data_IF_831295858654
#
_entry.id   IF_831295858654
#
_cell.length_a   1.000
_cell.length_b   1.000
_cell.length_c   1.000
_cell.angle_alpha   90.00
_cell.angle_beta   90.00
_cell.angle_gamma   90.00
#
_symmetry.space_group_name_H-M   'P 1'
#
loop_
_entity.id
_entity.type
_entity.pdbx_description
1 polymer ?
#
# COMPACT_ATOMS: atom_id res chain seq x y z
N UNK A 1 -39.62 -48.41 -56.93
CA UNK A 1 -39.07 -48.86 -56.31
C UNK A 1 -37.46 -48.60 -56.95
N UNK A 2 -36.41 -47.92 -56.15
CA UNK A 2 -35.12 -48.12 -56.75
C UNK A 2 -34.50 -47.59 -58.22
N UNK A 3 -33.98 -46.33 -58.35
CA UNK A 3 -32.69 -46.24 -59.44
C UNK A 3 -33.27 -45.12 -60.07
N UNK A 4 -32.49 -43.61 -60.17
CA UNK A 4 -31.20 -43.48 -61.22
C UNK A 4 -30.32 -41.82 -60.76
N UNK A 5 -29.64 -42.36 -60.25
CA UNK A 5 -28.00 -41.23 -60.15
C UNK A 5 -27.93 -40.58 -61.75
N UNK A 6 -27.77 -38.83 -61.98
CA UNK A 6 -26.63 -38.37 -62.59
C UNK A 6 -26.49 -37.05 -62.13
N UNK A 7 -25.54 -36.59 -61.81
CA UNK A 7 -24.55 -35.26 -61.70
C UNK A 7 -24.91 -34.62 -63.19
N UNK A 8 -25.76 -33.42 -63.15
CA UNK A 8 -25.13 -32.62 -63.82
C UNK A 8 -24.37 -31.08 -63.53
N UNK A 9 -23.03 -31.13 -64.46
CA UNK A 9 -22.60 -30.04 -64.32
C UNK A 9 -22.87 -28.89 -65.16
N UNK A 10 -22.32 -27.63 -65.45
CA UNK A 10 -22.61 -26.81 -66.85
C UNK A 10 -23.90 -25.42 -66.20
N UNK A 11 -23.65 -24.35 -66.71
CA UNK A 11 -22.32 -23.51 -66.56
C UNK A 11 -22.68 -22.01 -65.88
N UNK A 12 -21.73 -21.40 -66.09
CA UNK A 12 -21.46 -19.67 -65.60
C UNK A 12 -22.47 -19.07 -67.40
N UNK A 13 -23.43 -18.06 -66.24
CA UNK A 13 -23.63 -16.52 -66.71
C UNK A 13 -24.97 -16.27 -66.86
N UNK A 14 -25.16 -15.00 -65.68
CA UNK A 14 -26.26 -14.22 -65.86
C UNK A 14 -26.84 -14.14 -64.57
N UNK A 15 -26.33 -13.84 -62.86
CA UNK A 15 -27.16 -13.37 -62.02
C UNK A 15 -26.24 -12.34 -60.96
N UNK A 16 -25.55 -11.49 -61.97
CA UNK A 16 -25.01 -9.49 -60.85
C UNK A 16 -26.46 -9.18 -60.56
N UNK A 17 -27.00 -9.40 -59.60
CA UNK A 17 -28.04 -8.43 -59.25
C UNK A 17 -28.68 -9.12 -57.54
N UNK A 18 -28.16 -8.84 -56.78
CA UNK A 18 -28.52 -9.31 -55.31
C UNK A 18 -26.98 -9.11 -54.82
N UNK A 19 -26.62 -8.05 -54.29
CA UNK A 19 -25.07 -7.73 -53.06
C UNK A 19 -25.82 -6.84 -51.87
N UNK A 20 -27.10 -6.93 -52.10
CA UNK A 20 -27.72 -5.61 -50.98
C UNK A 20 -29.02 -6.16 -50.37
N UNK A 21 -28.76 -7.56 -49.60
CA UNK A 21 -29.84 -8.12 -48.44
C UNK A 21 -29.42 -9.07 -47.72
N UNK A 22 -28.13 -9.15 -47.82
CA UNK A 22 -27.88 -10.16 -46.49
C UNK A 22 -26.89 -9.77 -46.35
N UNK A 23 -26.27 -8.46 -46.13
CA UNK A 23 -24.94 -7.79 -45.02
C UNK A 23 -25.74 -7.56 -43.73
N UNK A 24 -27.32 -7.53 -43.35
CA UNK A 24 -28.21 -6.66 -42.15
C UNK A 24 -28.62 -7.57 -41.38
N UNK A 25 -28.04 -8.80 -41.13
CA UNK A 25 -28.77 -8.99 -39.72
C UNK A 25 -28.23 -10.30 -38.99
N UNK A 26 -26.71 -10.34 -38.67
CA UNK A 26 -25.87 -10.41 -37.50
C UNK A 26 -25.19 -9.05 -37.03
N UNK A 27 -25.50 -7.83 -36.79
CA UNK A 27 -24.96 -6.94 -36.15
C UNK A 27 -24.95 -8.23 -34.47
N UNK A 28 -24.15 -8.80 -34.93
CA UNK A 28 -23.50 -9.55 -33.89
C UNK A 28 -23.54 -8.64 -32.62
N UNK A 29 -24.28 -9.06 -30.77
CA UNK A 29 -24.48 -8.38 -30.15
C UNK A 29 -23.13 -9.17 -29.41
N UNK A 30 -21.95 -7.96 -29.93
CA UNK A 30 -20.41 -8.11 -29.31
C UNK A 30 -21.37 -7.38 -27.97
N UNK A 31 -21.52 -7.23 -27.42
CA UNK A 31 -20.98 -7.19 -26.07
C UNK A 31 -19.58 -6.70 -26.50
N UNK A 32 -18.99 -5.39 -26.94
CA UNK A 32 -17.86 -4.60 -26.12
C UNK A 32 -17.33 -5.45 -25.06
N UNK A 33 -16.27 -5.83 -24.79
CA UNK A 33 -16.04 -5.89 -23.08
C UNK A 33 -16.29 -4.54 -22.53
N UNK A 34 -17.13 -4.74 -21.53
CA UNK A 34 -16.83 -3.26 -21.18
C UNK A 34 -15.40 -2.96 -20.32
N UNK A 35 -14.88 -2.38 -21.07
CA UNK A 35 -13.62 -1.81 -20.62
C UNK A 35 -13.50 -1.67 -19.28
N UNK A 36 -13.22 -2.74 -18.37
CA UNK A 36 -13.12 -1.98 -16.95
C UNK A 36 -12.46 -0.69 -16.73
N UNK A 37 -13.20 0.22 -16.33
CA UNK A 37 -12.41 1.29 -16.43
C UNK A 37 -11.96 1.26 -14.97
N UNK A 38 -10.75 0.80 -15.00
CA UNK A 38 -9.83 0.84 -13.50
C UNK A 38 -9.79 2.57 -13.49
N UNK A 39 -10.29 2.44 -12.55
CA UNK A 39 -10.02 3.65 -11.64
C UNK A 39 -8.49 4.01 -11.66
N UNK A 40 -8.23 5.28 -12.25
CA UNK A 40 -6.63 5.29 -12.06
C UNK A 40 -6.29 5.78 -10.24
N UNK A 41 -5.65 4.90 -10.02
CA UNK A 41 -5.09 5.11 -8.69
C UNK A 41 -5.03 6.70 -7.99
N UNK A 42 -5.16 7.12 -7.11
CA UNK A 42 -4.84 8.66 -6.78
C UNK A 42 -3.49 8.45 -6.20
N UNK A 43 -2.74 9.48 -6.39
CA UNK A 43 -1.23 9.63 -5.72
C UNK A 43 -0.99 10.95 -5.38
N UNK A 44 -0.64 10.99 -3.71
CA UNK A 44 -0.49 11.66 -2.74
C UNK A 44 0.79 12.47 -2.79
N UNK A 45 1.52 13.26 -2.84
CA UNK A 45 3.26 13.03 -2.78
C UNK A 45 3.53 13.99 -1.34
N UNK A 46 4.19 12.81 -0.80
CA UNK A 46 4.84 14.25 0.34
C UNK A 46 6.25 14.85 0.15
N UNK A 47 6.18 15.76 0.22
CA UNK A 47 6.88 17.17 -0.41
C UNK A 47 7.59 17.88 0.34
N UNK A 48 7.38 17.38 2.19
CA UNK A 48 8.35 18.29 3.01
C UNK A 48 8.15 17.43 4.24
N UNK A 49 8.98 17.76 5.48
CA UNK A 49 8.90 16.84 6.55
C UNK A 49 7.90 17.82 7.73
N UNK A 50 7.22 18.24 7.18
CA UNK A 50 6.40 19.12 8.65
C UNK A 50 5.23 18.01 8.80
N UNK A 51 5.22 18.34 10.23
CA UNK A 51 3.63 17.22 10.89
C UNK A 51 2.73 17.42 10.59
N UNK A 52 2.32 18.31 10.02
CA UNK A 52 1.19 18.32 9.31
C UNK A 52 0.78 20.03 8.51
N UNK A 53 -0.57 20.19 7.14
CA UNK A 53 -0.38 20.73 6.54
C UNK A 53 0.04 20.60 5.35
N UNK A 54 -0.39 21.32 4.12
CA UNK A 54 0.10 21.00 2.37
C UNK A 54 1.49 20.04 2.54
N UNK A 55 1.26 19.18 1.47
CA UNK A 55 2.71 18.40 1.07
C UNK A 55 3.58 17.19 2.25
N UNK A 56 2.75 17.48 3.65
CA UNK A 56 3.01 16.44 4.74
C UNK A 56 2.33 15.21 4.34
N UNK A 57 3.52 13.78 4.99
CA UNK A 57 2.63 12.72 5.12
C UNK A 57 1.68 12.60 5.96
N UNK A 58 1.25 13.00 6.84
CA UNK A 58 -0.31 13.24 7.74
C UNK A 58 -1.44 14.43 6.74
N UNK A 59 -1.16 14.78 6.00
CA UNK A 59 -2.20 15.22 4.81
C UNK A 59 -2.28 14.49 3.76
N UNK A 60 -1.30 13.70 3.56
CA UNK A 60 -1.51 12.87 2.31
C UNK A 60 -2.05 11.77 2.83
N UNK A 61 -2.23 10.48 3.84
CA UNK A 61 -2.53 10.06 4.33
C UNK A 61 -4.42 10.25 4.77
N UNK A 62 -4.74 11.67 5.31
CA UNK A 62 -5.85 12.41 5.62
C UNK A 62 -6.46 12.51 4.19
N UNK A 63 -5.87 12.61 3.10
CA UNK A 63 -6.56 12.45 1.48
C UNK A 63 -7.01 10.94 1.53
N UNK A 64 -5.71 10.11 1.63
CA UNK A 64 -6.05 8.57 1.02
C UNK A 64 -7.28 8.41 1.52
N UNK A 65 -7.19 8.35 2.87
CA UNK A 65 -8.44 8.03 3.67
C UNK A 65 -9.78 8.70 3.40
N UNK A 66 -9.83 9.69 2.33
CA UNK A 66 -11.11 9.93 1.48
C UNK A 66 -11.40 8.80 0.18
N UNK A 67 -10.59 9.04 -0.23
CA UNK A 67 -10.44 8.23 -1.32
C UNK A 67 -10.91 6.41 -0.96
N UNK A 68 -11.77 6.06 -1.25
CA UNK A 68 -12.40 4.71 -1.63
C UNK A 68 -11.91 4.04 -2.50
N UNK A 69 -11.01 4.31 -3.70
CA UNK A 69 -10.45 3.40 -4.70
C UNK A 69 -8.78 3.45 -3.70
N UNK A 70 -7.66 1.96 -4.22
CA UNK A 70 -6.59 1.95 -3.72
C UNK A 70 -5.54 3.25 -4.11
N UNK A 71 -4.80 4.07 -3.25
CA UNK A 71 -3.89 4.87 -3.15
C UNK A 71 -2.24 4.89 -3.66
N UNK A 72 -1.90 5.44 -3.68
CA UNK A 72 -0.52 5.44 -3.27
C UNK A 72 -0.12 7.08 -2.68
N UNK A 73 0.98 7.04 -1.58
CA UNK A 73 1.37 7.99 -0.96
C UNK A 73 2.89 7.67 -1.80
N UNK A 74 3.37 8.87 -2.09
CA UNK A 74 4.71 8.83 -2.46
C UNK A 74 5.85 9.88 -2.08
N UNK A 75 7.06 9.70 -1.89
CA UNK A 75 7.88 11.00 -1.21
C UNK A 75 9.01 11.53 -2.40
N UNK A 76 8.80 13.20 -2.40
CA UNK A 76 9.47 13.80 -3.45
C UNK A 76 9.96 15.02 -2.58
N UNK A 77 10.49 14.71 -1.39
CA UNK A 77 10.66 16.06 -0.68
C UNK A 77 12.53 16.56 -1.12
N UNK A 78 12.09 17.64 -1.25
CA UNK A 78 13.68 18.54 -1.77
C UNK A 78 14.97 18.02 -1.19
N UNK A 79 15.81 17.24 -1.35
CA UNK A 79 17.17 16.73 -1.02
C UNK A 79 17.27 15.45 -1.67
N UNK A 80 18.63 15.14 -1.19
CA UNK A 80 19.28 13.47 -1.82
C UNK A 80 19.50 13.04 -0.47
N UNK A 81 19.79 13.28 0.58
CA UNK A 81 19.83 13.06 2.02
C UNK A 81 18.97 12.13 2.76
N UNK A 82 19.03 11.71 3.74
CA UNK A 82 17.79 11.33 5.16
C UNK A 82 16.87 12.28 5.10
N UNK A 83 15.97 12.36 5.30
CA UNK A 83 14.72 13.18 5.49
C UNK A 83 13.99 12.89 6.26
N UNK A 84 14.20 13.21 7.38
CA UNK A 84 13.51 12.95 9.07
C UNK A 84 11.87 13.93 9.21
N UNK A 85 11.19 13.05 9.55
CA UNK A 85 9.64 13.73 9.62
C UNK A 85 9.47 13.57 11.36
N UNK A 86 9.34 14.53 11.68
CA UNK A 86 9.28 14.92 13.45
C UNK A 86 7.54 14.59 13.98
N UNK A 87 7.09 13.78 14.24
CA UNK A 87 6.27 13.93 14.53
C UNK A 87 5.54 14.89 15.79
N UNK A 88 4.55 15.15 16.24
CA UNK A 88 4.16 16.27 17.39
C UNK A 88 2.70 15.49 17.74
N UNK A 89 2.19 14.31 17.40
CA UNK A 89 1.24 13.89 17.23
C UNK A 89 1.04 12.84 16.79
N UNK A 90 0.02 11.37 17.17
CA UNK A 90 0.05 10.16 15.95
C UNK A 90 -0.47 10.63 14.87
N UNK A 91 -0.60 9.92 14.20
CA UNK A 91 -0.63 9.87 12.63
C UNK A 91 -2.26 9.61 12.63
N UNK A 92 -3.34 9.57 11.75
CA UNK A 92 -4.33 9.35 11.91
C UNK A 92 -4.39 8.16 10.95
N UNK A 93 -5.18 7.10 11.41
CA UNK A 93 -5.19 5.61 11.75
C UNK A 93 -5.70 5.48 9.64
N UNK A 94 -5.21 4.87 9.26
CA UNK A 94 -5.42 4.32 7.83
C UNK A 94 -6.71 3.60 7.88
N UNK A 95 -7.78 3.66 6.83
CA UNK A 95 -8.85 2.90 7.09
C UNK A 95 -9.30 2.46 5.34
N UNK A 96 -8.82 2.83 4.76
CA UNK A 96 -8.68 2.87 3.31
C UNK A 96 -7.53 1.97 2.99
N UNK A 97 -7.41 1.03 1.91
CA UNK A 97 -6.40 0.50 1.57
C UNK A 97 -5.38 1.53 0.61
N UNK A 98 -4.29 1.07 1.34
CA UNK A 98 -2.81 2.05 0.47
C UNK A 98 -1.32 2.14 0.37
N UNK A 99 -0.99 2.05 -0.91
CA UNK A 99 0.47 1.68 -0.54
C UNK A 99 1.55 3.11 -0.57
N UNK A 100 2.17 2.77 0.76
CA UNK A 100 3.09 4.18 1.22
C UNK A 100 4.58 3.78 0.81
N UNK A 101 5.18 4.30 -0.20
CA UNK A 101 6.54 4.01 -1.15
C UNK A 101 7.34 5.53 -0.54
N UNK A 102 7.92 5.12 0.15
CA UNK A 102 9.42 5.78 0.67
C UNK A 102 10.36 5.82 -0.37
N UNK A 103 10.48 4.57 -0.64
CA UNK A 103 11.73 4.11 -1.82
C UNK A 103 10.95 5.39 -3.44
N UNK A 104 10.43 5.89 -3.26
CA UNK A 104 10.46 6.96 -4.10
C UNK A 104 11.18 8.52 -4.07
N UNK A 105 11.29 8.23 -2.58
CA UNK A 105 12.32 9.38 -2.19
C UNK A 105 13.87 9.49 -2.95
N UNK A 106 14.17 10.67 -3.78
CA UNK A 106 14.89 11.39 -4.19
C UNK A 106 16.27 10.87 -3.66
N UNK A 107 17.14 10.00 -4.08
CA UNK A 107 18.57 9.38 -3.20
C UNK A 107 18.31 8.14 -2.14
N UNK A 108 17.03 7.66 -2.61
CA UNK A 108 16.56 5.78 -2.30
C UNK A 108 17.98 5.29 -3.27
N UNK A 109 18.58 4.43 -2.37
CA UNK A 109 19.90 3.68 -3.03
C UNK A 109 19.68 1.99 -2.39
N UNK A 110 18.89 1.33 -1.87
CA UNK A 110 18.42 0.27 -1.56
C UNK A 110 18.15 0.17 0.87
N UNK A 111 18.45 1.19 0.79
CA UNK A 111 18.01 1.40 1.95
C UNK A 111 17.12 2.34 2.71
N UNK A 112 16.41 2.80 3.58
CA UNK A 112 15.53 3.93 3.87
C UNK A 112 16.34 5.10 4.41
N UNK A 113 15.71 5.99 3.52
CA UNK A 113 16.30 7.50 3.62
C UNK A 113 14.68 8.51 4.05
N UNK A 114 13.64 7.78 4.39
CA UNK A 114 12.48 8.71 5.49
C UNK A 114 12.71 8.04 6.47
N UNK A 115 12.57 8.93 7.30
CA UNK A 115 12.65 8.46 8.78
C UNK A 115 11.50 9.27 9.16
N UNK A 116 10.55 8.39 9.90
CA UNK A 116 9.50 8.76 10.72
C UNK A 116 9.85 8.60 12.52
N UNK A 117 10.43 9.68 13.25
CA UNK A 117 10.51 10.09 14.50
C UNK A 117 9.31 10.39 15.58
N UNK A 118 9.35 9.42 16.25
CA UNK A 118 7.91 9.67 17.20
C UNK A 118 8.46 10.35 18.71
N UNK A 119 9.41 11.07 18.96
CA UNK A 119 9.92 11.21 19.89
C UNK A 119 9.47 12.58 20.95
N UNK A 120 8.77 13.46 20.07
CA UNK A 120 8.02 14.64 20.47
C UNK A 120 6.80 13.59 21.18
N UNK A 121 6.43 13.31 20.59
CA UNK A 121 4.92 12.25 20.82
C UNK A 121 5.43 11.49 21.76
N UNK A 122 6.61 11.14 22.35
CA UNK A 122 6.46 10.17 23.28
C UNK A 122 6.86 10.83 24.41
N UNK A 123 7.52 12.44 24.51
CA UNK A 123 7.74 13.12 25.54
C UNK A 123 6.10 13.88 26.22
N UNK A 124 4.95 13.88 25.71
CA UNK A 124 3.76 13.78 26.32
C UNK A 124 3.85 15.06 26.37
N UNK A 125 4.61 15.93 25.68
CA UNK A 125 4.41 17.85 25.41
C UNK A 125 3.25 18.26 24.87
N UNK A 126 2.26 17.33 24.33
CA UNK A 126 1.13 17.82 24.03
C UNK A 126 -0.05 17.62 24.84
N UNK A 127 0.60 17.23 26.68
CA UNK A 127 -0.67 16.77 27.48
C UNK A 127 -1.92 15.70 27.25
N UNK A 128 -1.25 14.86 25.77
CA UNK A 128 -2.40 14.53 25.17
C UNK A 128 -2.22 12.76 26.36
N UNK A 129 -3.29 13.00 26.59
CA UNK A 129 -3.63 11.64 27.59
C UNK A 129 -3.86 10.47 26.42
N UNK A 130 -3.00 9.43 26.86
CA UNK A 130 -3.32 8.11 26.77
C UNK A 130 -5.13 7.80 26.61
N UNK A 131 -5.66 8.31 24.98
CA UNK A 131 -7.03 8.11 25.44
C UNK A 131 -7.12 6.92 24.92
N UNK A 132 -8.32 5.85 25.66
CA UNK A 132 -8.56 4.42 25.77
C UNK A 132 -7.75 3.52 23.97
N UNK A 133 -7.39 3.33 23.68
CA UNK A 133 -6.52 2.78 22.28
C UNK A 133 -5.32 2.17 22.39
N UNK A 134 -4.64 2.40 23.18
CA UNK A 134 -3.22 1.89 23.50
C UNK A 134 -1.81 3.22 23.16
N UNK A 135 -0.91 3.31 23.71
CA UNK A 135 -0.13 3.96 22.82
C UNK A 135 0.50 4.43 22.14
N UNK A 136 0.80 5.46 21.50
CA UNK A 136 0.75 6.01 20.08
C UNK A 136 1.95 5.23 19.32
N UNK A 137 1.68 4.79 17.96
CA UNK A 137 2.39 4.02 17.09
C UNK A 137 2.51 4.68 16.12
N UNK A 138 3.58 4.19 14.74
CA UNK A 138 3.88 4.86 13.77
C UNK A 138 3.17 4.75 13.07
N UNK A 139 2.59 3.62 12.44
CA UNK A 139 1.26 3.45 11.52
C UNK A 139 0.23 2.58 12.09
N UNK A 140 -1.27 2.97 12.52
CA UNK A 140 -2.02 1.99 12.68
C UNK A 140 -2.98 1.91 11.43
N UNK A 141 -3.01 0.74 10.72
CA UNK A 141 -4.19 0.37 10.10
C UNK A 141 -4.71 -0.62 10.40
N UNK A 142 -6.12 -0.29 9.47
CA UNK A 142 -7.47 -0.99 10.39
C UNK A 142 -7.79 -1.23 8.61
N UNK A 143 -7.28 -0.63 7.64
CA UNK A 143 -7.88 -0.96 6.06
C UNK A 143 -7.10 -2.34 5.65
N UNK A 144 -7.33 -2.96 4.72
CA UNK A 144 -7.02 -4.61 4.49
C UNK A 144 -5.79 -4.10 2.53
N UNK A 145 -5.07 -4.98 2.46
CA UNK A 145 -4.43 -4.61 1.11
C UNK A 145 -3.51 -3.83 1.40
N UNK A 146 -2.87 -3.07 2.12
CA UNK A 146 -2.03 -2.45 2.35
C UNK A 146 -0.89 -2.47 2.20
N UNK A 147 0.30 -1.49 1.81
CA UNK A 147 1.49 -1.42 1.66
C UNK A 147 2.66 -0.63 2.10
N UNK A 148 3.19 -1.20 3.26
CA UNK A 148 4.09 0.00 3.86
C UNK A 148 5.97 -0.37 3.32
N UNK A 149 6.61 0.31 2.86
CA UNK A 149 8.30 0.10 2.53
C UNK A 149 8.93 1.19 2.49
N UNK A 150 10.04 0.77 2.29
CA UNK A 150 11.46 1.60 2.27
C UNK A 150 11.53 3.01 3.62
N UNK A 151 10.67 2.79 4.29
CA UNK A 151 10.76 3.84 5.90
C UNK A 151 11.51 3.27 6.95
N UNK A 152 11.98 4.05 7.92
CA UNK A 152 13.06 4.03 8.86
C UNK A 152 11.62 4.65 10.01
N UNK A 153 11.79 3.91 10.91
CA UNK A 153 10.76 4.27 12.03
C UNK A 153 10.37 3.79 13.05
N UNK A 154 11.03 5.44 14.63
CA UNK A 154 11.57 4.66 15.37
C UNK A 154 10.57 5.94 16.38
N UNK A 155 11.50 5.99 18.29
CA UNK A 155 10.63 6.78 18.88
C UNK A 155 9.40 7.02 19.25
N UNK A 156 8.87 5.93 18.83
CA UNK A 156 6.86 5.94 19.51
C UNK A 156 7.20 5.30 20.63
N UNK A 157 5.66 5.74 21.57
CA UNK A 157 5.68 5.34 23.04
C UNK A 157 4.38 3.51 22.08
N UNK A 158 4.19 3.58 21.15
CA UNK A 158 3.97 2.48 20.88
C UNK A 158 4.58 1.33 19.99
N UNK A 159 3.68 1.15 18.78
CA UNK A 159 4.58 0.20 17.94
C UNK A 159 5.17 0.98 16.81
N UNK A 160 6.21 -0.06 16.02
CA UNK A 160 6.62 0.74 14.77
C UNK A 160 5.26 1.13 13.64
N UNK A 161 4.48 -0.17 13.56
CA UNK A 161 3.69 -0.33 13.06
C UNK A 161 2.95 -1.20 13.20
N UNK A 162 1.29 -1.51 13.50
CA UNK A 162 0.02 -1.84 13.99
C UNK A 162 -0.81 -2.33 12.92
N UNK A 163 -1.10 -3.60 12.57
CA UNK A 163 -1.69 -4.17 11.49
C UNK A 163 -3.04 -4.60 12.38
N UNK A 164 -4.39 -3.93 12.25
CA UNK A 164 -5.21 -4.44 12.97
C UNK A 164 -6.56 -4.91 12.14
N UNK A 165 -7.60 -5.56 12.36
CA UNK A 165 -8.92 -6.04 11.79
C UNK A 165 -8.78 -6.73 10.54
N UNK A 166 -8.34 -6.12 9.23
CA UNK A 166 -8.45 -6.45 8.40
C UNK A 166 -7.06 -6.78 7.15
N UNK A 167 -7.02 -8.30 6.68
CA UNK A 167 -5.90 -8.63 6.22
C UNK A 167 -4.85 -8.16 4.83
N UNK A 168 -3.92 -8.56 4.52
CA UNK A 168 -3.33 -8.95 3.09
C UNK A 168 -2.60 -7.81 3.10
N UNK A 169 -1.72 -7.06 4.36
CA UNK A 169 -0.97 -6.44 4.01
C UNK A 169 0.41 -6.53 3.71
N UNK A 170 1.49 -5.92 3.40
CA UNK A 170 2.65 -5.72 3.07
C UNK A 170 4.01 -5.26 3.70
N UNK A 171 4.16 -5.08 4.66
CA UNK A 171 5.56 -4.60 5.17
C UNK A 171 6.81 -5.13 4.71
N UNK A 172 7.63 -4.13 4.07
CA UNK A 172 8.49 -4.83 4.00
C UNK A 172 9.86 -3.78 3.17
N UNK A 173 11.06 -4.17 3.68
CA UNK A 173 12.27 -3.13 4.00
C UNK A 173 12.25 -2.50 4.36
N UNK A 174 11.26 -1.91 5.66
CA UNK A 174 11.22 -0.86 6.97
C UNK A 174 12.21 -1.64 7.67
N UNK A 175 12.89 -0.40 8.11
CA UNK A 175 13.99 -0.33 9.68
C UNK A 175 12.90 -0.25 10.43
N UNK A 176 12.68 -0.57 11.48
CA UNK A 176 11.36 -0.84 12.53
C UNK A 176 12.40 -0.66 13.99
N UNK A 177 12.41 0.31 14.57
CA UNK A 177 13.59 1.19 15.75
C UNK A 177 14.91 1.45 16.20
N UNK A 178 15.11 1.50 14.33
CA UNK A 178 16.61 2.45 14.73
C UNK A 178 16.25 3.61 12.96
N UNK A 179 17.31 4.28 13.07
CA UNK A 179 17.54 5.03 12.25
C UNK A 179 17.75 4.62 10.59
N UNK A 180 17.64 5.55 9.70
CA UNK A 180 18.34 5.11 7.90
C UNK A 180 19.38 4.48 7.90
N UNK A 181 20.67 5.14 8.88
CA UNK A 181 21.66 3.81 8.83
C UNK A 181 21.41 2.92 9.47
N UNK A 182 21.08 2.46 10.22
CA UNK A 182 20.54 0.99 11.03
C UNK A 182 21.81 1.07 12.27
N UNK A 183 22.28 2.45 12.22
CA UNK A 183 23.12 2.75 14.02
C UNK A 183 22.85 3.25 14.84
N UNK A 184 21.57 3.89 14.58
CA UNK A 184 20.88 4.78 16.16
C UNK A 184 19.82 3.50 16.77
N UNK A 185 19.93 3.51 18.17
CA UNK A 185 18.50 2.65 19.03
C UNK A 185 17.55 3.95 18.73
N UNK A 186 16.61 3.75 18.65
CA UNK A 186 15.49 4.80 18.17
C UNK A 186 14.29 3.59 18.69
N UNK A 187 14.49 2.42 19.60
CA UNK A 187 13.47 1.65 19.60
C UNK A 187 12.06 2.18 20.21
N UNK A 188 10.95 1.61 19.89
CA UNK A 188 9.71 1.57 20.18
C UNK A 188 9.08 0.99 21.28
N UNK A 189 8.68 1.82 22.11
CA UNK A 189 8.45 1.06 23.80
C UNK A 189 7.12 -0.12 23.27
N UNK A 190 6.54 -0.57 22.06
CA UNK A 190 5.36 -2.08 22.10
C UNK A 190 6.82 -2.36 20.68
N UNK A 191 5.87 -3.20 20.42
CA UNK A 191 6.65 -4.14 19.04
C UNK A 191 7.34 -3.44 17.91
N UNK A 192 8.09 -3.92 17.59
CA UNK A 192 8.51 -3.05 15.84
C UNK A 192 7.42 -3.44 15.06
N UNK A 193 6.82 -4.40 14.66
CA UNK A 193 5.75 -4.75 13.66
C UNK A 193 4.33 -5.69 14.85
N UNK A 194 3.52 -5.02 15.06
CA UNK A 194 1.84 -5.88 15.73
C UNK A 194 1.37 -5.76 14.71
N UNK A 195 0.89 -7.45 14.55
CA UNK A 195 -0.12 -7.89 13.52
C UNK A 195 -1.10 -8.81 14.76
N UNK A 196 -2.58 -7.71 14.58
CA UNK A 196 -3.32 -8.06 16.05
C UNK A 196 -4.83 -8.00 14.93
N UNK A 197 -5.36 -9.67 14.67
CA UNK A 197 -6.33 -10.19 14.68
C UNK A 197 -6.57 -9.23 12.80
N UNK A 198 -5.80 -9.53 12.00
CA UNK A 198 -5.50 -9.45 10.92
C UNK A 198 -5.05 -10.34 10.54
N UNK A 199 -5.29 -10.94 9.40
CA UNK A 199 -4.75 -12.29 8.95
C UNK A 199 -4.26 -12.05 7.17
N UNK A 200 -3.24 -13.18 6.92
CA UNK A 200 -2.80 -13.08 5.60
C UNK A 200 -1.53 -11.88 4.88
N UNK A 201 -1.24 -11.30 6.02
CA UNK A 201 -0.05 -10.40 5.81
C UNK A 201 1.07 -10.94 5.55
N UNK A 202 2.18 -9.97 5.27
CA UNK A 202 3.57 -10.61 4.62
C UNK A 202 4.28 -9.52 5.02
N UNK A 203 5.32 -9.99 5.92
CA UNK A 203 6.38 -8.96 6.33
C UNK A 203 7.62 -9.63 5.67
N UNK A 204 8.26 -9.31 4.73
CA UNK A 204 9.75 -9.10 4.09
C UNK A 204 10.65 -8.27 4.04
N UNK A 205 11.85 -8.77 4.61
CA UNK A 205 12.68 -7.79 4.29
C UNK A 205 13.10 -7.02 5.33
N UNK A 206 12.32 -6.21 6.61
CA UNK A 206 12.30 -5.60 7.05
C UNK A 206 13.49 -5.72 8.54
N UNK A 207 14.32 -4.86 8.85
CA UNK A 207 15.18 -4.48 10.14
C UNK A 207 14.40 -4.43 11.25
N UNK A 208 13.98 -4.82 12.37
CA UNK A 208 13.43 -5.13 13.18
C UNK A 208 14.19 -5.10 14.99
N UNK A 209 14.61 -4.13 15.58
CA UNK A 209 15.56 -4.09 16.57
C UNK A 209 14.94 -3.37 17.28
N UNK A 210 15.86 -3.23 18.86
CA UNK A 210 15.62 -2.17 19.84
C UNK A 210 14.35 -1.88 20.55
N UNK A 211 13.10 -2.48 19.23
CA UNK A 211 11.67 -2.26 20.39
C UNK A 211 11.72 -3.31 21.49
N UNK A 212 10.81 -2.60 22.36
CA UNK A 212 10.46 -2.66 24.07
C UNK A 212 9.94 -4.29 24.01
N UNK A 213 8.84 -4.58 23.46
CA UNK A 213 7.91 -5.73 23.62
C UNK A 213 8.59 -6.58 22.44
N UNK A 214 9.65 -6.35 21.36
CA UNK A 214 10.59 -7.40 20.85
C UNK A 214 10.01 -6.64 19.31
N UNK A 215 10.39 -8.09 18.33
CA UNK A 215 10.42 -7.66 17.10
C UNK A 215 8.96 -7.84 16.05
N UNK A 216 8.07 -8.78 16.31
CA UNK A 216 6.73 -8.82 16.02
C UNK A 216 5.74 -10.17 16.85
N UNK A 217 4.76 -9.46 16.65
CA UNK A 217 3.28 -10.46 17.73
C UNK A 217 2.65 -10.42 16.39
N UNK A 218 2.18 -12.10 16.73
CA UNK A 218 1.23 -12.05 15.34
C UNK A 218 0.09 -13.09 16.46
N UNK A 219 -1.09 -12.63 15.97
CA UNK A 219 -2.44 -13.02 16.82
C UNK A 219 -3.21 -13.12 16.06
N UNK A 220 -3.07 -13.37 14.99
CA UNK A 220 -4.06 -13.89 13.47
C UNK A 220 -3.21 -15.09 12.63
N UNK A 221 -3.96 -15.82 11.56
CA UNK A 221 -3.72 -16.26 11.09
C UNK A 221 -3.26 -16.23 9.94
N UNK A 222 -2.40 -16.92 8.66
CA UNK A 222 -2.16 -17.09 7.44
C UNK A 222 -0.85 -15.78 7.23
N UNK A 223 0.00 -15.42 8.28
CA UNK A 223 0.81 -14.31 8.20
C UNK A 223 2.34 -14.74 7.61
N UNK A 224 2.80 -14.25 6.79
CA UNK A 224 3.88 -14.72 6.08
C UNK A 224 5.12 -13.45 7.18
N UNK A 225 6.13 -13.95 7.81
CA UNK A 225 7.51 -13.12 8.13
C UNK A 225 8.47 -13.92 7.70
N UNK A 226 8.94 -13.51 6.43
CA UNK A 226 10.50 -14.08 5.87
C UNK A 226 11.01 -12.70 5.59
N UNK A 227 12.36 -13.30 5.40
CA UNK A 227 13.86 -12.40 5.27
C UNK A 227 13.87 -11.10 6.41
N UNK A 228 13.36 -11.16 7.34
CA UNK A 228 13.14 -10.06 8.53
C UNK A 228 14.55 -10.21 9.06
N UNK A 229 15.02 -9.17 9.46
CA UNK A 229 16.61 -9.40 10.66
C UNK A 229 15.60 -9.08 11.84
N UNK A 230 15.84 -10.10 12.62
CA UNK A 230 15.11 -9.42 14.09
C UNK A 230 16.28 -9.83 14.85
N UNK A 231 16.42 -8.20 15.73
CA UNK A 231 17.84 -8.21 16.89
C UNK A 231 17.29 -8.89 17.65
#
# INVERSE_FOLDING_TARGET
MKGYRRLISVSSVGFIFIILIIGLFLKENRSEPAQALATPLATFTVTNTNDSGPGSLRQAILDANRNRDPDMIVFNIPGGSVQTIRLRSPLPTITDPVTIDATTQPGFSGTPIIELDGGIARSGASGLAVTAGGAPSGFVITAGNSVVKGLAIGNFNGHAISLQQRGNNMVMNNYLGTDANCDENRGNAGEGLNILNSNNNMSMGNTIVFNGDGGSVINSNGNVIQDNNLG
#
